data_IF_369950609348
#
_entry.id   IF_369950609348
#
_cell.length_a   1.000
_cell.length_b   1.000
_cell.length_c   1.000
_cell.angle_alpha   90.00
_cell.angle_beta   90.00
_cell.angle_gamma   90.00
#
_symmetry.space_group_name_H-M   'P 1'
#
loop_
_entity.id
_entity.type
_entity.pdbx_description
1 polymer ?
#
# COMPACT_ATOMS: atom_id res chain seq x y z
N UNK A 1 3.54 14.16 14.57
CA UNK A 1 2.81 12.95 13.99
C UNK A 1 3.25 12.01 13.40
N UNK A 2 3.34 10.80 13.46
CA UNK A 2 4.02 9.74 13.04
C UNK A 2 3.15 8.97 11.64
N UNK A 3 3.58 9.20 10.33
CA UNK A 3 2.80 8.84 9.21
C UNK A 3 3.89 7.30 8.80
N UNK A 4 3.50 6.30 9.44
CA UNK A 4 3.86 4.88 8.81
C UNK A 4 3.53 4.63 7.39
N UNK A 5 4.53 4.77 6.17
CA UNK A 5 3.79 4.32 4.83
C UNK A 5 4.83 3.48 3.96
N UNK A 6 4.05 2.46 3.46
CA UNK A 6 4.29 1.09 2.87
C UNK A 6 4.60 1.35 1.31
N UNK A 7 5.64 1.12 1.06
CA UNK A 7 6.01 0.81 -0.54
C UNK A 7 5.12 -0.15 -1.46
N UNK A 8 5.68 0.40 -2.56
CA UNK A 8 5.00 -1.09 -3.53
C UNK A 8 5.80 -2.61 -3.78
N UNK A 9 5.39 -3.03 -4.56
CA UNK A 9 5.82 -4.21 -4.88
C UNK A 9 7.41 -4.06 -5.59
N UNK A 10 8.43 -4.64 -5.77
CA UNK A 10 9.92 -4.13 -6.48
C UNK A 10 9.72 -2.60 -6.20
N UNK A 11 9.82 -2.01 -5.49
CA UNK A 11 9.92 -0.71 -4.98
C UNK A 11 11.15 -0.40 -3.93
N UNK A 12 10.91 0.57 -3.39
CA UNK A 12 12.28 0.66 -1.98
C UNK A 12 12.12 2.23 -1.29
N UNK A 13 11.59 2.00 -0.08
CA UNK A 13 11.42 2.97 1.08
C UNK A 13 12.06 4.93 0.21
N UNK A 14 12.76 4.27 -0.75
CA UNK A 14 13.29 5.60 -1.56
C UNK A 14 12.61 5.85 -3.08
N UNK A 15 11.07 5.20 -3.28
CA UNK A 15 10.54 5.32 -4.46
C UNK A 15 10.38 7.08 -4.85
N UNK A 16 9.85 6.79 -6.10
CA UNK A 16 9.37 8.11 -6.91
C UNK A 16 8.32 8.91 -6.02
N UNK A 17 7.43 7.76 -5.69
CA UNK A 17 6.05 8.73 -4.76
C UNK A 17 6.58 9.13 -3.70
N UNK A 18 6.88 8.45 -2.53
CA UNK A 18 7.86 8.69 -1.38
C UNK A 18 8.44 10.10 -1.24
N UNK A 19 9.89 10.07 -2.33
CA UNK A 19 10.36 10.72 -2.98
C UNK A 19 9.52 12.51 -3.08
N UNK A 20 8.67 12.58 -3.75
CA UNK A 20 7.61 13.56 -4.33
C UNK A 20 7.09 14.63 -2.82
N UNK A 21 6.50 13.62 -2.18
CA UNK A 21 5.70 13.36 -1.06
C UNK A 21 6.35 13.92 -0.02
N UNK A 22 7.63 13.20 0.79
CA UNK A 22 8.36 13.59 1.62
C UNK A 22 8.72 15.71 2.23
N UNK A 23 9.22 15.70 1.32
CA UNK A 23 9.36 17.16 1.53
C UNK A 23 8.07 18.11 1.65
N UNK A 24 6.98 17.65 1.23
CA UNK A 24 5.41 18.11 1.03
C UNK A 24 5.15 18.18 2.55
N UNK A 25 5.08 17.33 3.33
CA UNK A 25 5.15 16.76 4.43
C UNK A 25 5.79 17.59 5.90
N UNK A 26 6.95 17.26 5.66
CA UNK A 26 7.90 17.65 6.63
C UNK A 26 7.90 19.11 6.53
N UNK A 27 8.24 19.89 8.12
CA UNK A 27 8.51 18.92 9.25
C UNK A 27 7.13 18.63 10.27
N UNK A 28 6.43 18.71 10.22
CA UNK A 28 4.78 18.72 10.60
C UNK A 28 4.51 17.25 11.00
N UNK A 29 5.13 16.20 10.23
CA UNK A 29 4.76 15.48 9.75
C UNK A 29 5.94 13.93 9.45
N UNK A 30 6.28 13.51 10.40
CA UNK A 30 7.58 12.55 10.08
C UNK A 30 7.10 11.48 9.43
N UNK A 31 7.82 11.11 8.38
CA UNK A 31 7.52 9.69 7.86
C UNK A 31 8.79 8.72 7.33
N UNK A 32 7.71 7.66 8.07
CA UNK A 32 8.32 6.45 8.80
C UNK A 32 8.32 5.78 7.79
N UNK A 33 9.41 4.94 7.00
CA UNK A 33 9.17 3.96 5.71
C UNK A 33 10.12 2.76 5.13
N UNK A 34 9.44 1.73 6.01
CA UNK A 34 10.44 0.56 6.28
C UNK A 34 10.74 0.15 5.22
N UNK A 35 11.80 -0.46 4.90
CA UNK A 35 11.81 -1.51 3.73
C UNK A 35 11.26 -2.87 3.60
N UNK A 36 10.34 -2.77 2.78
CA UNK A 36 9.42 -4.28 2.97
C UNK A 36 10.19 -5.08 1.91
N UNK A 37 11.44 -5.31 1.50
CA UNK A 37 12.14 -6.41 0.52
C UNK A 37 13.16 -7.09 1.61
N UNK A 38 11.94 -8.36 2.14
CA UNK A 38 12.37 -9.32 3.81
C UNK A 38 12.14 -10.05 3.48
N UNK A 39 13.22 -11.03 3.81
CA UNK A 39 14.42 -11.07 4.16
C UNK A 39 15.36 -10.37 2.90
N UNK A 40 15.02 -10.17 1.92
CA UNK A 40 15.74 -9.76 0.67
C UNK A 40 14.38 -10.03 -0.65
N UNK A 41 14.85 -8.71 -1.89
CA UNK A 41 13.85 -8.90 -2.74
C UNK A 41 13.69 -9.91 -3.52
N UNK A 42 14.77 -11.09 -3.66
CA UNK A 42 14.94 -12.33 -4.45
C UNK A 42 14.64 -13.09 -3.44
N UNK A 43 14.38 -13.13 -2.46
CA UNK A 43 13.69 -14.25 -1.17
C UNK A 43 12.27 -13.08 -0.28
N UNK A 44 11.63 -12.54 -0.81
CA UNK A 44 10.28 -12.15 -0.43
C UNK A 44 9.20 -13.00 0.54
N UNK A 45 9.37 -12.65 1.49
CA UNK A 45 8.08 -13.20 2.57
C UNK A 45 7.18 -12.77 2.91
N UNK A 46 6.14 -12.89 3.07
CA UNK A 46 4.41 -12.04 3.62
C UNK A 46 4.47 -12.43 4.59
N UNK A 47 4.78 -13.12 5.27
CA UNK A 47 5.11 -13.29 7.08
C UNK A 47 6.35 -12.59 7.67
N UNK A 48 6.94 -12.74 7.10
CA UNK A 48 8.51 -11.82 7.64
C UNK A 48 8.12 -10.45 6.88
N UNK A 49 7.47 -9.80 6.01
CA UNK A 49 7.35 -8.44 5.47
C UNK A 49 6.14 -7.97 6.97
N UNK A 50 5.03 -9.05 7.44
CA UNK A 50 4.38 -8.75 8.30
C UNK A 50 4.65 -8.41 9.43
N UNK A 51 5.58 -9.28 9.99
CA UNK A 51 6.81 -9.34 11.11
C UNK A 51 7.34 -8.19 11.48
N UNK A 52 8.24 -7.85 10.07
CA UNK A 52 8.87 -7.06 10.07
C UNK A 52 8.13 -4.97 10.92
N UNK A 53 7.15 -5.07 9.74
CA UNK A 53 6.05 -3.81 9.98
C UNK A 53 5.58 -3.59 11.45
N UNK A 54 5.18 -4.90 12.16
CA UNK A 54 4.53 -4.92 13.42
C UNK A 54 5.46 -4.66 14.41
N UNK A 55 6.67 -4.86 14.47
CA UNK A 55 7.75 -4.67 15.10
C UNK A 55 7.98 -3.01 14.77
N UNK A 56 8.07 -2.26 13.97
CA UNK A 56 8.37 -0.71 13.66
C UNK A 56 7.18 0.09 13.90
N UNK A 57 6.08 -0.65 13.80
CA UNK A 57 5.15 0.14 14.39
C UNK A 57 5.04 0.12 16.24
N UNK A 58 5.10 -0.98 16.36
CA UNK A 58 5.06 -1.08 18.21
C UNK A 58 6.34 -0.09 18.24
N UNK A 59 7.15 -0.42 18.21
CA UNK A 59 8.57 0.97 18.19
C UNK A 59 8.61 2.42 17.75
N UNK A 60 7.56 2.04 16.54
CA UNK A 60 7.18 4.11 16.52
C UNK A 60 5.79 4.10 16.20
N UNK A 61 4.72 4.13 17.28
CA UNK A 61 3.39 3.68 17.36
C UNK A 61 2.57 5.22 16.07
N UNK A 62 2.19 4.44 14.98
CA UNK A 62 1.91 4.92 14.08
C UNK A 62 0.42 6.23 14.11
N UNK A 63 0.19 7.25 13.68
CA UNK A 63 -0.63 8.15 13.59
C UNK A 63 -1.46 7.78 12.70
N UNK A 64 -1.10 8.02 11.54
CA UNK A 64 -1.61 7.81 10.11
C UNK A 64 -0.61 6.36 9.48
N UNK A 65 -1.89 5.53 8.84
CA UNK A 65 -0.72 4.37 7.60
C UNK A 65 -0.99 4.42 6.45
N UNK A 66 0.14 4.49 5.64
CA UNK A 66 -0.49 4.96 4.43
C UNK A 66 0.33 3.92 3.26
N UNK A 67 -0.41 3.43 2.20
CA UNK A 67 0.42 2.26 1.65
C UNK A 67 0.06 2.18 0.19
N UNK A 68 1.10 2.15 -0.83
CA UNK A 68 0.89 2.17 -1.96
C UNK A 68 0.83 0.79 -2.98
N UNK A 69 0.04 0.60 -3.98
CA UNK A 69 0.03 -1.07 -4.28
C UNK A 69 -0.05 -2.21 -3.51
N UNK A 70 0.78 -2.89 -3.68
CA UNK A 70 1.21 -4.00 -2.69
C UNK A 70 1.32 -3.12 -1.28
N UNK A 71 1.88 -2.08 -0.87
CA UNK A 71 2.13 -1.27 0.46
C UNK A 71 0.61 -1.50 0.71
N UNK A 72 -0.19 -1.15 0.13
CA UNK A 72 -1.63 -1.04 1.01
C UNK A 72 -2.39 -2.19 1.54
N UNK A 73 -1.43 -3.30 0.64
CA UNK A 73 -1.91 -4.81 1.49
C UNK A 73 -1.41 -4.96 2.74
N UNK A 74 0.10 -4.87 2.85
CA UNK A 74 0.42 -4.43 4.30
C UNK A 74 -0.12 -3.33 5.26
N UNK A 75 -0.53 -2.40 4.46
CA UNK A 75 -1.40 -1.54 5.83
C UNK A 75 -2.35 -2.15 6.10
N UNK A 76 -3.83 -2.64 5.15
CA UNK A 76 -4.81 -3.26 5.43
C UNK A 76 -4.16 -4.27 6.52
N UNK A 77 -3.13 -5.45 6.47
CA UNK A 77 -3.11 -6.32 7.28
C UNK A 77 -2.56 -5.82 8.44
N UNK A 78 -1.64 -4.89 8.41
CA UNK A 78 -1.30 -4.12 9.71
C UNK A 78 -2.81 -3.98 10.78
N UNK A 79 -3.69 -3.33 10.42
CA UNK A 79 -4.64 -2.15 10.44
C UNK A 79 -5.74 -4.42 11.13
N UNK A 80 -5.82 -5.05 10.67
CA UNK A 80 -6.50 -6.08 10.93
C UNK A 80 -6.19 -6.60 11.70
N UNK A 81 -4.37 -6.58 12.52
CA UNK A 81 -3.70 -7.31 13.37
C UNK A 81 -3.90 -6.38 14.81
N UNK A 82 -4.59 -5.08 14.65
CA UNK A 82 -4.96 -4.66 15.50
C UNK A 82 -3.78 -2.98 15.76
N UNK A 83 -3.31 -2.70 14.58
CA UNK A 83 -2.48 -1.47 14.51
C UNK A 83 -3.19 -0.66 13.91
N UNK A 84 -4.81 0.10 14.81
CA UNK A 84 -5.48 1.03 14.68
C UNK A 84 -5.24 2.36 14.31
N UNK A 85 -5.13 2.79 13.42
CA UNK A 85 -4.94 4.10 12.60
C UNK A 85 -5.73 4.41 11.49
N UNK A 86 -5.66 5.68 11.31
CA UNK A 86 -6.36 6.10 9.87
C UNK A 86 -5.95 5.27 8.75
N UNK A 87 -6.18 4.91 7.66
CA UNK A 87 -5.98 4.48 6.61
C UNK A 87 -5.34 5.22 4.95
N UNK A 88 -4.56 5.59 4.65
CA UNK A 88 -4.49 5.93 2.99
C UNK A 88 -3.87 5.06 2.08
N UNK A 89 -4.74 4.40 1.53
CA UNK A 89 -4.61 3.68 0.19
C UNK A 89 -4.62 4.25 -1.21
N UNK A 90 -3.66 4.38 -1.52
CA UNK A 90 -2.95 4.70 -3.13
C UNK A 90 -2.43 3.54 -4.12
N UNK A 91 -3.66 3.83 -4.99
CA UNK A 91 -3.26 2.86 -5.95
C UNK A 91 -3.17 1.41 -5.56
N UNK A 92 -4.25 0.83 -4.71
CA UNK A 92 -4.57 -0.32 -4.09
C UNK A 92 -4.30 -1.76 -4.52
N UNK A 93 -3.37 -2.22 -4.35
CA UNK A 93 -3.54 -3.65 -5.08
C UNK A 93 -4.22 -5.04 -4.78
N UNK A 94 -5.75 -4.16 -4.63
CA UNK A 94 -6.73 -5.26 -4.12
C UNK A 94 -7.11 -5.86 -5.57
N UNK A 95 -7.85 -7.16 -4.77
CA UNK A 95 -7.84 -7.90 -5.91
C UNK A 95 -6.72 -8.74 -6.55
N UNK A 96 -4.98 -8.75 -6.36
CA UNK A 96 -4.10 -8.91 -7.23
C UNK A 96 -4.11 -10.56 -7.19
N UNK A 97 -4.36 -11.21 -6.26
CA UNK A 97 -4.47 -12.21 -5.56
C UNK A 97 -4.60 -12.86 -6.57
N UNK A 98 -6.04 -12.88 -6.90
CA UNK A 98 -6.59 -13.61 -7.71
C UNK A 98 -6.21 -13.71 -9.59
N UNK A 99 -5.63 -12.56 -9.91
CA UNK A 99 -4.93 -12.21 -10.71
C UNK A 99 -3.73 -12.80 -11.31
N UNK A 100 -2.52 -12.51 -10.02
CA UNK A 100 -1.20 -13.08 -9.89
C UNK A 100 -1.69 -14.53 -10.53
N UNK A 101 -2.87 -15.12 -9.56
CA UNK A 101 -2.91 -16.66 -9.62
C UNK A 101 -3.16 -17.48 -11.31
N UNK A 102 -3.80 -16.32 -12.08
CA UNK A 102 -4.11 -16.99 -13.61
C UNK A 102 -2.97 -16.33 -14.54
N UNK A 103 -2.48 -14.86 -13.98
CA UNK A 103 -1.44 -14.39 -14.97
C UNK A 103 0.46 -14.83 -14.23
N UNK A 104 0.90 -15.02 -13.64
CA UNK A 104 1.95 -15.52 -13.42
C UNK A 104 2.73 -16.42 -14.23
N UNK A 105 3.82 -16.48 -15.13
CA UNK A 105 4.50 -18.04 -15.55
C UNK A 105 4.77 -19.02 -14.66
N UNK A 106 4.97 -20.27 -15.25
CA UNK A 106 5.42 -21.55 -15.00
C UNK A 106 6.76 -20.87 -14.62
N UNK A 107 7.58 -22.01 -13.40
CA UNK A 107 8.92 -21.69 -12.91
C UNK A 107 9.25 -20.73 -11.70
N UNK A 108 10.67 -21.14 -11.34
CA UNK A 108 11.20 -20.47 -10.43
C UNK A 108 12.85 -20.83 -10.21
N UNK A 109 12.78 -19.61 -10.35
CA UNK A 109 12.86 -18.21 -9.45
C UNK A 109 11.92 -17.69 -10.83
N UNK A 110 10.71 -16.35 -10.51
CA UNK A 110 10.24 -15.56 -11.04
C UNK A 110 10.77 -14.48 -11.93
N UNK A 111 11.06 -14.26 -13.30
CA UNK A 111 11.96 -12.47 -13.13
C UNK A 111 11.19 -11.84 -13.22
N UNK A 112 11.26 -10.79 -12.91
CA UNK A 112 10.33 -9.34 -12.23
C UNK A 112 11.74 -8.11 -13.03
N UNK A 113 10.77 -6.98 -13.15
CA UNK A 113 11.19 -5.68 -13.21
C UNK A 113 11.43 -4.95 -12.28
N UNK A 114 12.75 -5.06 -11.47
CA UNK A 114 12.89 -4.25 -9.83
C UNK A 114 12.77 -2.62 -10.24
N UNK A 115 11.85 -1.57 -9.73
CA UNK A 115 11.81 -0.41 -10.53
C UNK A 115 12.79 0.30 -9.30
N UNK A 116 13.27 -0.38 -8.45
CA UNK A 116 14.31 0.28 -7.43
C UNK A 116 15.51 0.39 -8.06
N UNK A 117 15.78 -1.02 -8.53
CA UNK A 117 17.56 -1.40 -8.83
C UNK A 117 17.65 -1.11 -10.39
N UNK A 118 15.91 -0.80 -11.06
CA UNK A 118 16.16 -0.82 -12.55
C UNK A 118 16.24 -1.70 -13.50
N UNK A 119 16.67 -3.17 -12.64
CA UNK A 119 17.11 -4.05 -13.77
C UNK A 119 15.81 -5.06 -13.45
N UNK A 120 16.14 -6.39 -14.11
CA UNK A 120 15.74 -7.63 -14.16
C UNK A 120 15.93 -7.69 -12.69
N UNK A 121 15.26 -8.93 -11.53
CA UNK A 121 15.69 -9.37 -10.62
C UNK A 121 14.77 -11.13 -10.49
N UNK A 122 15.39 -11.34 -10.34
CA UNK A 122 14.82 -12.94 -10.08
C UNK A 122 14.47 -12.90 -8.61
N UNK A 123 13.00 -13.86 -8.48
CA UNK A 123 12.13 -13.64 -6.92
C UNK A 123 12.07 -15.25 -6.70
N UNK A 124 11.76 -15.47 -5.80
CA UNK A 124 11.26 -16.99 -5.47
C UNK A 124 9.64 -17.02 -5.74
N UNK A 125 9.36 -18.17 -6.39
CA UNK A 125 8.24 -18.63 -6.50
C UNK A 125 6.91 -18.04 -5.06
N UNK A 126 7.64 -18.88 -3.85
CA UNK A 126 6.67 -18.75 -3.13
C UNK A 126 6.57 -17.72 -2.49
N UNK A 127 7.09 -16.50 -2.76
CA UNK A 127 6.19 -15.29 -2.30
C UNK A 127 4.73 -15.08 -3.27
N UNK A 128 4.93 -15.51 -4.34
CA UNK A 128 3.87 -15.37 -4.80
C UNK A 128 2.77 -16.45 -4.60
N UNK A 129 3.14 -17.53 -4.20
CA UNK A 129 2.28 -18.49 -3.62
C UNK A 129 1.21 -17.55 -2.21
N UNK A 130 2.58 -17.65 -1.43
CA UNK A 130 1.88 -16.72 0.05
C UNK A 130 0.69 -15.70 -0.27
N UNK A 131 0.69 -14.77 -1.55
CA UNK A 131 0.36 -13.54 -1.78
C UNK A 131 -1.10 -14.32 -2.54
N UNK A 132 -1.06 -15.51 -2.95
CA UNK A 132 -2.21 -16.40 -3.27
C UNK A 132 -3.54 -16.58 -2.54
N UNK A 133 -3.20 -16.31 -0.93
CA UNK A 133 -3.50 -16.80 0.27
C UNK A 133 -4.40 -15.45 0.90
N UNK A 134 -3.54 -14.56 0.55
CA UNK A 134 -3.83 -13.06 1.14
C UNK A 134 -5.79 -12.59 0.76
N UNK A 135 -5.93 -12.45 2.10
CA UNK A 135 -7.61 -12.02 1.76
C UNK A 135 -7.86 -11.17 2.91
N UNK A 136 -7.03 -9.64 3.26
CA UNK A 136 -6.97 -8.53 4.06
C UNK A 136 -7.99 -7.68 3.22
N UNK A 137 -8.33 -8.11 1.80
CA UNK A 137 -8.99 -6.78 0.75
C UNK A 137 -10.49 -7.62 0.99
N UNK A 138 -10.66 -9.07 1.63
CA UNK A 138 -12.00 -9.60 1.85
C UNK A 138 -12.93 -8.38 2.60
N UNK A 139 -12.26 -7.71 3.71
CA UNK A 139 -13.23 -7.06 4.66
C UNK A 139 -12.68 -5.80 4.90
N UNK A 140 -13.50 -4.53 5.05
CA UNK A 140 -13.40 -3.76 5.40
C UNK A 140 -11.96 -3.55 6.62
N UNK A 141 -11.28 -2.10 6.75
CA UNK A 141 -10.31 -2.19 7.55
C UNK A 141 -11.08 -1.61 8.93
N UNK A 142 -10.93 -1.90 9.78
CA UNK A 142 -11.63 -1.64 11.53
C UNK A 142 -10.99 0.13 11.61
N UNK A 143 -11.09 0.36 10.67
CA UNK A 143 -10.74 2.55 10.72
C UNK A 143 -10.62 2.63 9.78
N UNK A 144 -10.75 4.06 9.73
CA UNK A 144 -11.50 4.81 8.65
C UNK A 144 -10.56 5.05 7.90
N UNK A 145 -11.00 4.65 6.24
CA UNK A 145 -9.78 4.62 4.88
C UNK A 145 -10.13 5.59 4.15
N UNK A 146 -9.33 6.87 3.31
CA UNK A 146 -8.97 6.99 2.22
C UNK A 146 -8.65 6.13 1.22
N UNK A 147 -9.38 6.09 -0.24
CA UNK A 147 -8.60 5.29 -1.37
C UNK A 147 -8.57 6.22 -2.08
N UNK A 148 -7.19 6.41 -2.98
CA UNK A 148 -6.72 7.44 -3.96
C UNK A 148 -6.49 6.29 -5.23
N UNK A 149 -7.65 6.30 -5.99
CA UNK A 149 -7.14 5.29 -7.67
C UNK A 149 -7.00 6.50 -8.66
N UNK A 150 -6.15 5.74 -9.75
CA UNK A 150 -6.14 6.32 -10.98
C UNK A 150 -6.82 5.53 -12.04
N UNK A 151 -7.56 5.87 -12.58
CA UNK A 151 -8.54 5.31 -13.62
C UNK A 151 -7.91 4.95 -14.90
N UNK A 152 -6.99 5.68 -15.05
CA UNK A 152 -5.82 5.12 -15.96
C UNK A 152 -4.57 4.15 -15.53
N UNK A 153 -5.21 3.16 -14.61
CA UNK A 153 -4.36 2.44 -13.79
C UNK A 153 -4.02 1.22 -14.14
N UNK A 154 -2.54 1.30 -15.28
CA UNK A 154 -2.65 -0.45 -16.30
C UNK A 154 -2.28 -1.38 -15.28
N UNK A 155 -1.21 -1.25 -14.56
CA UNK A 155 -0.56 -2.83 -13.09
C UNK A 155 -1.61 -2.76 -12.11
N UNK A 156 -3.23 -1.92 -11.25
CA UNK A 156 -4.21 -2.83 -10.80
C UNK A 156 -5.48 -2.18 -11.60
N UNK A 157 -6.61 -2.64 -12.54
CA UNK A 157 -7.57 -2.50 -12.47
C UNK A 157 -8.48 -1.55 -11.94
N UNK A 158 -8.85 0.08 -12.46
CA UNK A 158 -9.76 0.36 -11.70
C UNK A 158 -11.04 -0.18 -11.21
N UNK A 159 -11.78 -1.14 -11.71
CA UNK A 159 -13.01 -1.93 -11.52
C UNK A 159 -12.72 -2.72 -10.36
N UNK A 160 -11.74 -3.51 -9.98
CA UNK A 160 -11.15 -4.52 -9.57
C UNK A 160 -11.29 -3.29 -7.60
N UNK A 161 -10.64 -2.46 -7.66
CA UNK A 161 -10.27 -1.35 -7.12
C UNK A 161 -11.93 -1.11 -6.01
N UNK A 162 -12.59 -0.24 -7.10
CA UNK A 162 -13.91 -0.27 -6.90
C UNK A 162 -14.82 -1.25 -6.94
N UNK A 163 -15.05 -2.09 -7.05
CA UNK A 163 -15.86 -3.53 -6.37
C UNK A 163 -15.85 -3.66 -4.97
N UNK A 164 -13.75 -3.80 -4.59
CA UNK A 164 -13.97 -3.74 -3.48
C UNK A 164 -14.62 -2.76 -2.48
N UNK A 165 -14.29 -1.57 -2.97
CA UNK A 165 -14.98 -0.75 -2.12
C UNK A 165 -16.62 -0.40 -1.92
N UNK A 166 -17.02 -1.02 -3.09
CA UNK A 166 -18.44 -0.94 -2.95
C UNK A 166 -19.12 -2.14 -2.03
N UNK A 167 -17.79 -3.86 -2.03
CA UNK A 167 -18.27 -4.59 -0.90
C UNK A 167 -18.00 -3.81 0.50
N UNK A 168 -16.95 -3.20 0.67
CA UNK A 168 -16.75 -2.42 1.83
C UNK A 168 -18.24 -1.55 2.64
N UNK A 169 -18.35 -1.03 1.59
CA UNK A 169 -19.14 0.29 2.05
C UNK A 169 -20.34 0.11 2.89
N UNK A 170 -20.82 -1.00 3.17
CA UNK A 170 -21.77 -1.39 4.26
C UNK A 170 -20.76 -1.10 5.80
N UNK A 171 -19.73 -1.42 5.74
CA UNK A 171 -19.41 -1.86 7.03
C UNK A 171 -17.79 -0.42 7.34
N UNK A 172 -18.33 0.28 6.50
CA UNK A 172 -16.53 1.47 6.51
C UNK A 172 -17.22 1.94 7.58
N UNK A 173 -15.79 2.37 8.08
CA UNK A 173 -16.32 3.58 9.47
C UNK A 173 -16.13 5.11 8.83
N UNK A 174 -17.26 4.98 9.64
CA UNK A 174 -17.29 7.01 9.25
C UNK A 174 -16.31 7.74 8.73
N UNK A 175 -16.25 8.93 7.92
CA UNK A 175 -15.63 9.62 7.24
C UNK A 175 -14.59 8.58 6.19
N UNK A 176 -15.19 7.59 5.63
CA UNK A 176 -14.54 6.57 4.66
C UNK A 176 -14.39 7.13 3.53
N UNK A 177 -13.82 7.54 2.14
CA UNK A 177 -13.79 8.32 1.11
C UNK A 177 -13.41 7.16 0.40
N UNK A 178 -13.75 7.54 -1.27
CA UNK A 178 -13.21 7.31 -2.35
C UNK A 178 -12.86 8.20 -3.02
N UNK A 179 -11.39 8.65 -4.01
CA UNK A 179 -11.12 9.71 -4.64
C UNK A 179 -10.76 9.04 -5.74
N UNK A 180 -11.55 9.18 -7.04
CA UNK A 180 -10.75 8.85 -8.11
C UNK A 180 -10.22 9.59 -8.50
N UNK A 181 -8.77 9.66 -9.48
CA UNK A 181 -8.03 10.74 -10.57
C UNK A 181 -8.34 9.88 -11.95
N UNK A 182 -9.49 10.85 -12.64
CA UNK A 182 -9.37 10.68 -13.88
C UNK A 182 -8.61 10.27 -14.81
N UNK A 183 -7.03 11.21 -14.88
CA UNK A 183 -6.01 10.88 -15.32
C UNK A 183 -5.13 10.59 -14.92
N UNK A 184 -5.07 9.27 -13.67
CA UNK A 184 -4.50 8.74 -12.93
C UNK A 184 -3.58 7.43 -13.42
N UNK A 185 -2.37 7.48 -13.47
CA UNK A 185 -2.24 6.05 -13.38
C UNK A 185 -1.52 5.61 -12.18
N UNK A 186 -0.97 4.40 -12.53
CA UNK A 186 -0.24 3.51 -11.13
C UNK A 186 0.49 4.94 -10.57
N UNK A 187 1.54 5.28 -10.42
CA UNK A 187 2.45 6.34 -10.45
C UNK A 187 1.60 7.23 -8.74
N UNK A 188 1.03 7.87 -9.64
CA UNK A 188 0.23 8.55 -9.02
C UNK A 188 1.03 9.75 -8.88
N UNK A 189 2.07 9.53 -9.39
CA UNK A 189 3.51 10.79 -9.19
C UNK A 189 2.97 12.06 -9.26
N UNK A 190 2.24 12.40 -10.53
CA UNK A 190 1.84 13.62 -10.95
C UNK A 190 0.56 14.15 -9.96
N UNK A 191 -0.04 13.95 -9.14
CA UNK A 191 -0.78 14.17 -7.86
C UNK A 191 -0.48 14.14 -6.60
N UNK A 192 1.04 13.88 -6.41
CA UNK A 192 1.38 14.26 -4.95
C UNK A 192 0.61 15.07 -3.71
N UNK A 193 0.26 16.58 -4.48
CA UNK A 193 -0.57 17.58 -4.07
C UNK A 193 -1.91 17.02 -3.48
N UNK A 194 -2.23 16.62 -4.05
CA UNK A 194 -3.95 15.52 -3.54
C UNK A 194 -3.70 14.79 -2.61
N UNK A 195 -2.93 13.91 -2.87
CA UNK A 195 -2.02 12.88 -2.30
C UNK A 195 -1.84 13.18 -0.36
N UNK A 196 -1.00 14.11 -0.10
CA UNK A 196 -0.60 15.57 0.59
C UNK A 196 -1.61 15.81 1.77
N UNK A 197 -2.61 16.18 0.23
CA UNK A 197 -3.60 17.08 0.90
C UNK A 197 -4.40 16.40 1.73
N UNK A 198 -5.05 15.56 1.19
CA UNK A 198 -5.49 14.27 2.47
C UNK A 198 -4.91 13.48 3.41
N UNK A 199 -3.97 13.49 3.20
CA UNK A 199 -3.04 13.08 4.64
C UNK A 199 -2.73 14.67 5.36
N UNK A 200 -2.77 15.33 4.98
CA UNK A 200 -2.72 16.76 5.98
C UNK A 200 -4.07 16.73 6.68
N UNK A 201 -5.08 16.45 5.86
CA UNK A 201 -6.58 16.71 6.44
C UNK A 201 -6.28 15.68 7.65
N UNK A 202 -6.98 14.42 7.11
CA UNK A 202 -6.76 13.56 8.43
C UNK A 202 -5.91 13.56 9.50
N UNK A 203 -4.83 14.22 9.47
CA UNK A 203 -3.37 14.67 10.48
C UNK A 203 -4.44 15.74 11.24
N UNK A 204 -4.90 16.90 10.85
CA UNK A 204 -5.70 17.78 11.29
C UNK A 204 -7.23 17.69 12.35
N UNK A 205 -7.72 16.48 11.30
CA UNK A 205 -8.94 15.96 12.22
C UNK A 205 -8.97 14.65 13.47
N UNK A 206 -7.43 14.34 13.37
CA UNK A 206 -6.92 13.41 14.76
C UNK A 206 -6.45 14.45 15.69
N UNK A 207 -6.24 15.62 15.67
CA UNK A 207 -5.87 16.54 17.02
C UNK A 207 -6.75 17.25 17.17
N UNK A 208 -8.09 17.45 16.78
CA UNK A 208 -9.43 17.84 17.37
C UNK A 208 -10.18 16.74 17.91
#
# INVERSE_FOLDING_TARGET
MNLLYFHGFASSPASAKITAIRPMLEPDIELITPDLNVPSFEQLDWNAIIEHVINVAHQQPPDLIAGSSLGALVALELAQRGVVAPLVLIAPALGIADRWRTQLPDGDPIVVFNHARKTDVPIHRRFFEQMFEVRVDRRPPPARVTVIMGRHDESVPFELVEQTWNLWQPDLAPGSKFIEIPEGDHGLTAHADLIVGEIRQIARESTQ
#
